data_IF_862850583189
#
_entry.id   IF_862850583189
#
_cell.length_a   1.000
_cell.length_b   1.000
_cell.length_c   1.000
_cell.angle_alpha   90.00
_cell.angle_beta   90.00
_cell.angle_gamma   90.00
#
_symmetry.space_group_name_H-M   'P 1'
#
loop_
_entity.id
_entity.type
_entity.pdbx_description
1 polymer ?
#
# COMPACT_ATOMS: atom_id res chain seq x y z
N UNK A 1 10.50 -30.81 -0.22
CA UNK A 1 10.78 -29.66 -0.73
C UNK A 1 10.41 -28.29 0.01
N UNK A 2 11.24 -27.69 0.33
CA UNK A 2 10.85 -26.15 0.86
C UNK A 2 9.51 -25.94 0.61
N UNK A 3 8.50 -25.47 1.20
CA UNK A 3 7.40 -24.62 0.24
C UNK A 3 7.83 -23.92 0.20
N UNK A 4 7.06 -22.78 -1.21
CA UNK A 4 7.69 -21.45 -1.06
C UNK A 4 6.12 -20.86 -2.29
N UNK A 5 6.21 -19.69 -2.19
CA UNK A 5 4.96 -18.91 -2.98
C UNK A 5 5.72 -17.31 -4.13
N UNK A 6 5.29 -16.94 -4.86
CA UNK A 6 4.86 -15.79 -5.68
C UNK A 6 4.51 -15.22 -4.87
N UNK A 7 5.15 -13.95 -4.84
CA UNK A 7 4.64 -12.46 -4.73
C UNK A 7 5.10 -11.57 -5.78
N UNK A 8 3.67 -11.03 -6.44
CA UNK A 8 3.98 -9.84 -7.38
C UNK A 8 3.34 -8.54 -7.02
N UNK A 9 4.45 -7.38 -7.39
CA UNK A 9 4.41 -6.53 -7.32
C UNK A 9 3.99 -5.69 -8.87
N UNK A 10 2.86 -5.56 -9.12
CA UNK A 10 2.20 -5.00 -10.39
C UNK A 10 1.93 -3.54 -10.45
N UNK A 11 3.29 -3.03 -11.02
CA UNK A 11 3.57 -1.00 -11.07
C UNK A 11 3.07 -0.83 -12.34
N UNK A 12 2.87 0.88 -12.40
CA UNK A 12 2.48 1.26 -14.29
C UNK A 12 3.78 1.36 -14.62
N UNK A 13 4.95 1.09 -14.17
CA UNK A 13 6.45 1.01 -15.43
C UNK A 13 7.00 -0.37 -14.96
N UNK A 14 6.96 -1.14 -13.57
CA UNK A 14 7.62 -1.84 -13.48
C UNK A 14 6.71 -3.18 -12.33
N UNK A 15 7.10 -4.24 -13.03
CA UNK A 15 6.50 -5.53 -12.41
C UNK A 15 7.86 -6.32 -11.49
N UNK A 16 7.33 -6.55 -9.84
CA UNK A 16 8.09 -7.17 -9.39
C UNK A 16 7.86 -8.24 -8.84
N UNK A 17 8.61 -9.57 -9.19
CA UNK A 17 8.49 -10.78 -8.29
C UNK A 17 9.25 -11.45 -7.74
N UNK A 18 8.90 -11.76 -6.96
CA UNK A 18 9.88 -12.80 -5.63
C UNK A 18 9.12 -13.48 -5.25
N UNK A 19 10.29 -14.52 -5.31
CA UNK A 19 10.27 -15.88 -4.33
C UNK A 19 10.18 -16.30 -2.70
N UNK A 20 9.73 -16.00 -2.31
CA UNK A 20 9.13 -16.39 -0.50
C UNK A 20 9.24 -18.01 -0.03
N UNK A 21 9.86 -18.08 1.04
CA UNK A 21 9.85 -18.84 2.08
C UNK A 21 8.37 -19.06 2.70
N UNK A 22 8.43 -19.67 4.08
CA UNK A 22 7.63 -19.12 4.77
C UNK A 22 7.81 -18.18 5.98
N UNK A 23 9.29 -17.98 6.40
CA UNK A 23 9.51 -16.81 7.07
C UNK A 23 9.94 -15.77 6.70
N UNK A 24 9.34 -15.67 5.14
CA UNK A 24 9.68 -14.74 4.70
C UNK A 24 10.76 -14.02 3.55
N UNK A 25 11.92 -15.10 4.05
CA UNK A 25 12.81 -14.81 3.55
C UNK A 25 12.93 -14.76 1.49
N UNK A 26 13.29 -13.79 0.88
CA UNK A 26 12.99 -13.80 -0.57
C UNK A 26 14.35 -14.42 -1.18
N UNK A 27 13.75 -15.82 -1.45
CA UNK A 27 15.04 -16.72 -2.14
C UNK A 27 15.79 -16.12 -3.90
N UNK A 28 14.45 -15.52 -4.42
CA UNK A 28 14.89 -15.14 -6.08
C UNK A 28 13.56 -14.31 -5.97
N UNK A 29 14.75 -13.35 -6.94
CA UNK A 29 13.77 -11.81 -7.02
C UNK A 29 14.25 -11.63 -8.89
N UNK A 30 13.23 -11.22 -9.18
CA UNK A 30 13.12 -10.65 -10.88
C UNK A 30 11.99 -9.17 -10.99
N UNK A 31 13.16 -7.91 -12.07
CA UNK A 31 11.89 -6.87 -12.36
C UNK A 31 12.14 -6.77 -13.10
N UNK A 32 10.70 -7.22 -13.96
CA UNK A 32 10.20 -6.86 -15.41
C UNK A 32 9.94 -4.90 -15.83
N UNK A 33 10.49 -4.78 -16.59
CA UNK A 33 9.36 -3.53 -17.30
C UNK A 33 7.91 -3.83 -17.46
N UNK A 34 7.24 -3.20 -16.97
CA UNK A 34 5.24 -2.97 -17.33
C UNK A 34 5.51 -2.57 -18.95
N UNK A 35 4.49 -3.65 -19.90
CA UNK A 35 5.23 -3.52 -21.09
C UNK A 35 3.95 -2.19 -21.70
N UNK A 36 4.39 -1.64 -22.31
CA UNK A 36 3.77 -0.52 -23.44
C UNK A 36 3.08 -0.33 -24.59
N UNK A 37 1.81 -0.75 -24.96
CA UNK A 37 0.85 -0.54 -24.23
C UNK A 37 0.64 -1.58 -22.64
N UNK A 38 0.15 -1.37 -21.76
CA UNK A 38 0.01 -1.93 -20.50
C UNK A 38 -1.23 -2.74 -20.25
N UNK A 39 -1.32 -3.18 -21.71
CA UNK A 39 -2.49 -3.98 -22.18
C UNK A 39 -2.80 -5.51 -20.48
N UNK A 40 -4.36 -5.61 -20.77
CA UNK A 40 -3.94 -6.37 -19.38
C UNK A 40 -3.49 -8.14 -20.27
N UNK A 41 -3.86 -8.52 -20.99
CA UNK A 41 -3.27 -9.67 -21.39
C UNK A 41 -1.67 -9.66 -21.70
N UNK A 42 -0.95 -9.03 -21.88
CA UNK A 42 0.21 -8.74 -21.90
C UNK A 42 1.16 -8.31 -20.76
N UNK A 43 0.11 -7.79 -19.36
CA UNK A 43 1.27 -7.86 -18.38
C UNK A 43 0.94 -8.99 -17.85
N UNK A 44 -0.46 -9.90 -17.99
CA UNK A 44 -0.55 -11.55 -17.55
C UNK A 44 0.99 -11.96 -18.04
N UNK A 45 0.83 -12.22 -19.68
CA UNK A 45 2.21 -12.55 -20.38
C UNK A 45 2.96 -12.53 -19.42
N UNK A 46 3.56 -11.15 -19.42
CA UNK A 46 5.00 -10.55 -18.78
C UNK A 46 5.42 -11.51 -17.12
N UNK A 47 4.09 -11.46 -16.47
CA UNK A 47 3.56 -12.23 -15.19
C UNK A 47 4.20 -13.35 -15.17
N UNK A 48 3.62 -14.38 -16.16
CA UNK A 48 3.63 -15.35 -16.36
C UNK A 48 5.03 -15.66 -16.75
N UNK A 49 5.78 -15.11 -17.80
CA UNK A 49 7.37 -15.27 -17.64
C UNK A 49 8.43 -15.03 -16.99
N UNK A 50 7.95 -14.09 -15.52
CA UNK A 50 9.09 -13.94 -14.70
C UNK A 50 8.89 -14.62 -13.95
N UNK A 51 7.40 -15.01 -13.62
CA UNK A 51 7.13 -16.42 -12.32
C UNK A 51 7.78 -17.82 -12.87
N UNK A 52 7.70 -17.86 -14.17
CA UNK A 52 8.51 -19.38 -14.88
C UNK A 52 10.17 -18.94 -14.66
N UNK A 53 10.71 -18.07 -14.86
CA UNK A 53 11.96 -17.90 -13.82
C UNK A 53 12.28 -17.58 -12.86
N UNK A 54 11.59 -16.99 -11.65
CA UNK A 54 11.91 -17.05 -10.69
C UNK A 54 11.63 -18.61 -10.00
N UNK A 55 10.91 -19.71 -10.64
CA UNK A 55 10.15 -20.83 -9.98
C UNK A 55 10.76 -21.95 -11.23
N UNK A 56 12.18 -22.18 -11.20
CA UNK A 56 12.56 -23.10 -12.30
C UNK A 56 12.57 -24.35 -11.18
N UNK A 57 12.56 -24.47 -10.44
CA UNK A 57 12.15 -25.93 -9.35
C UNK A 57 10.94 -26.23 -9.44
N UNK A 58 10.16 -25.46 -9.45
CA UNK A 58 8.51 -25.56 -9.18
C UNK A 58 7.97 -25.91 -8.02
N UNK A 59 9.09 -25.22 -7.29
CA UNK A 59 8.45 -25.42 -5.45
C UNK A 59 7.31 -24.63 -4.86
N UNK A 60 6.90 -23.55 -6.12
CA UNK A 60 5.81 -22.33 -5.21
C UNK A 60 4.59 -23.38 -5.51
N UNK A 61 3.87 -22.89 -4.79
CA UNK A 61 1.88 -23.34 -4.28
C UNK A 61 1.24 -22.65 -4.67
N UNK A 62 1.38 -21.07 -4.46
CA UNK A 62 0.56 -19.91 -4.92
C UNK A 62 1.24 -18.77 -5.51
N UNK A 63 0.38 -18.02 -5.38
CA UNK A 63 0.48 -16.88 -6.24
C UNK A 63 -0.09 -15.59 -5.43
N UNK A 64 0.39 -14.62 -5.10
CA UNK A 64 -0.22 -13.21 -4.73
C UNK A 64 0.44 -12.46 -5.55
N UNK A 65 -0.61 -11.56 -5.86
CA UNK A 65 -0.45 -10.44 -6.62
C UNK A 65 -1.08 -9.01 -6.54
N UNK A 66 0.06 -7.84 -6.62
CA UNK A 66 -0.64 -6.71 -5.87
C UNK A 66 -1.02 -5.99 -6.46
N UNK A 67 -2.13 -5.28 -7.54
CA UNK A 67 -2.40 -4.46 -8.52
C UNK A 67 -2.68 -3.43 -8.20
N UNK A 68 -2.90 -2.46 -9.09
CA UNK A 68 -2.93 -0.88 -8.61
C UNK A 68 -4.43 -1.10 -8.86
N UNK A 69 -4.99 -0.01 -7.78
CA UNK A 69 -6.44 -0.22 -7.97
C UNK A 69 -7.11 -1.40 -6.97
N UNK A 70 -8.17 -1.33 -6.81
CA UNK A 70 -9.53 -2.02 -6.27
C UNK A 70 -9.24 -3.41 -6.70
N UNK A 71 -9.78 -4.52 -5.92
CA UNK A 71 -9.91 -5.86 -6.37
C UNK A 71 -11.44 -6.11 -6.08
N UNK A 72 -12.04 -7.68 -6.45
CA UNK A 72 -12.56 -7.85 -5.99
C UNK A 72 -12.54 -8.59 -4.44
N UNK A 73 -14.00 -8.76 -3.63
CA UNK A 73 -13.77 -9.20 -2.02
C UNK A 73 -12.77 -10.42 -2.33
N UNK A 74 -13.17 -11.45 -3.10
CA UNK A 74 -12.52 -12.82 -3.59
C UNK A 74 -11.22 -12.95 -3.54
N UNK A 75 -10.47 -11.75 -4.19
CA UNK A 75 -9.55 -11.59 -4.41
C UNK A 75 -8.86 -12.22 -6.16
N UNK A 76 -9.95 -12.09 -7.35
CA UNK A 76 -10.47 -12.88 -8.48
C UNK A 76 -9.64 -11.87 -9.58
N UNK A 77 -10.80 -10.76 -9.14
CA UNK A 77 -10.93 -9.61 -10.27
C UNK A 77 -10.38 -8.47 -9.67
N UNK A 78 -9.26 -7.66 -10.74
CA UNK A 78 -8.78 -6.24 -10.89
C UNK A 78 -9.87 -5.84 -11.32
N UNK A 79 -10.84 -4.76 -10.29
CA UNK A 79 -12.08 -3.85 -10.92
C UNK A 79 -11.30 -2.87 -11.95
N UNK A 80 -10.53 -1.83 -11.67
CA UNK A 80 -10.23 -0.79 -12.57
C UNK A 80 -8.35 -0.18 -12.04
N UNK A 81 -7.94 -0.17 -12.98
CA UNK A 81 -6.41 0.61 -12.99
C UNK A 81 -6.39 1.52 -13.70
N UNK A 82 -6.33 3.02 -13.11
CA UNK A 82 -6.56 4.38 -14.28
C UNK A 82 -5.36 4.72 -15.15
N UNK A 83 -3.99 3.97 -14.40
CA UNK A 83 -2.95 4.17 -15.10
C UNK A 83 -2.56 2.97 -16.21
N UNK A 84 -3.32 1.80 -16.14
CA UNK A 84 -3.35 1.01 -17.36
C UNK A 84 -4.57 1.02 -18.22
N UNK A 85 -3.75 0.69 -19.57
CA UNK A 85 -4.96 1.03 -20.62
C UNK A 85 -5.98 -0.65 -20.91
N UNK A 86 -7.11 -0.12 -20.66
CA UNK A 86 -8.31 -1.17 -20.80
C UNK A 86 -8.29 -2.04 -19.64
N UNK A 87 -7.83 -1.50 -18.95
CA UNK A 87 -8.38 -2.15 -16.95
C UNK A 87 -9.19 -1.96 -16.56
N UNK A 88 -10.41 -2.68 -16.57
CA UNK A 88 -11.77 -2.58 -15.98
C UNK A 88 -12.19 -4.29 -16.12
N UNK A 89 -12.64 -4.39 -14.82
CA UNK A 89 -13.06 -6.67 -14.44
C UNK A 89 -11.95 -7.28 -14.58
N UNK A 90 -10.64 -6.98 -15.17
CA UNK A 90 -10.06 -8.17 -15.03
C UNK A 90 -9.86 -9.12 -14.46
N UNK A 91 -10.05 -10.73 -15.29
CA UNK A 91 -10.13 -12.09 -14.42
C UNK A 91 -8.50 -12.22 -13.83
N UNK A 92 -7.53 -11.73 -13.79
CA UNK A 92 -6.18 -11.63 -13.50
C UNK A 92 -5.70 -13.00 -13.00
N UNK A 93 -6.48 -13.15 -11.94
CA UNK A 93 -6.35 -14.32 -10.81
C UNK A 93 -6.41 -15.87 -11.69
N UNK A 94 -7.72 -15.61 -12.78
CA UNK A 94 -7.81 -16.90 -13.57
C UNK A 94 -6.80 -17.39 -14.26
N UNK A 95 -6.81 -16.15 -15.01
CA UNK A 95 -5.86 -16.15 -16.07
C UNK A 95 -4.52 -16.63 -15.65
N UNK A 96 -3.98 -16.36 -14.69
CA UNK A 96 -2.63 -16.75 -14.30
C UNK A 96 -2.26 -18.19 -13.48
N UNK A 97 -3.75 -18.57 -13.11
CA UNK A 97 -4.19 -19.90 -12.30
C UNK A 97 -4.02 -20.95 -13.98
N UNK A 98 -4.39 -20.56 -14.69
CA UNK A 98 -4.94 -21.16 -16.17
C UNK A 98 -3.27 -21.45 -16.48
N UNK A 99 -2.39 -20.39 -16.79
CA UNK A 99 -1.29 -20.31 -17.21
C UNK A 99 -0.27 -21.07 -16.67
N UNK A 100 0.13 -20.91 -15.60
CA UNK A 100 0.68 -21.60 -14.34
C UNK A 100 0.23 -22.94 -13.61
N UNK A 101 -0.54 -23.38 -13.59
CA UNK A 101 -1.57 -24.01 -12.66
C UNK A 101 -1.36 -23.80 -11.34
N UNK A 102 -1.28 -22.86 -10.54
CA UNK A 102 -1.32 -22.66 -8.99
C UNK A 102 -2.25 -21.31 -8.67
N UNK A 103 -2.55 -21.90 -8.01
CA UNK A 103 -3.70 -20.85 -7.00
C UNK A 103 -3.87 -19.12 -6.98
N UNK A 104 -3.89 -18.68 -7.61
CA UNK A 104 -3.72 -17.16 -7.18
C UNK A 104 -4.61 -15.94 -6.85
N UNK A 105 -4.60 -15.19 -5.56
CA UNK A 105 -4.89 -14.55 -5.71
C UNK A 105 -4.67 -12.82 -5.11
N UNK A 106 -5.44 -11.88 -5.75
CA UNK A 106 -4.78 -10.43 -5.90
C UNK A 106 -5.28 -9.26 -5.02
N UNK A 107 -4.79 -8.45 -4.39
CA UNK A 107 -4.89 -7.92 -3.57
C UNK A 107 -4.38 -6.07 -4.21
N UNK A 108 -4.99 -5.06 -3.55
CA UNK A 108 -4.53 -3.48 -4.20
C UNK A 108 -3.06 -3.41 -3.18
N UNK A 109 -2.46 -2.78 -4.44
CA UNK A 109 -1.18 -2.20 -4.10
C UNK A 109 -0.33 -2.19 -2.88
N UNK A 110 -1.36 -1.40 -2.80
CA UNK A 110 -1.24 -0.15 -0.86
C UNK A 110 -1.69 -1.32 0.10
N UNK A 111 -3.01 -2.23 -0.22
CA UNK A 111 -3.51 -3.39 0.82
C UNK A 111 -2.01 -4.51 0.62
N UNK A 112 -1.38 -4.72 0.12
CA UNK A 112 -0.06 -5.54 -0.19
C UNK A 112 1.11 -5.04 0.58
N UNK A 113 0.99 -3.79 0.45
CA UNK A 113 2.77 -2.65 0.93
C UNK A 113 2.02 -2.85 2.67
N UNK A 114 0.85 -2.57 3.08
CA UNK A 114 0.70 -2.83 4.27
C UNK A 114 0.60 -4.25 4.93
N UNK A 115 0.03 -5.50 4.40
CA UNK A 115 0.38 -6.75 4.78
C UNK A 115 1.65 -7.29 4.76
N UNK A 116 2.35 -6.39 3.93
CA UNK A 116 3.94 -6.52 3.77
C UNK A 116 4.26 -6.19 5.08
N UNK A 117 4.13 -4.68 5.42
CA UNK A 117 5.12 -4.23 6.62
C UNK A 117 4.24 -4.43 7.85
N UNK A 118 3.29 -5.59 8.20
CA UNK A 118 2.55 -6.12 9.14
C UNK A 118 3.19 -7.51 9.45
N UNK A 119 3.82 -7.92 8.25
CA UNK A 119 4.41 -9.54 8.17
C UNK A 119 5.92 -9.36 8.45
N UNK A 120 7.03 -8.31 7.98
CA UNK A 120 8.42 -8.56 8.04
C UNK A 120 8.46 -6.83 8.39
N UNK A 121 8.02 -5.95 8.02
CA UNK A 121 8.74 -4.74 8.32
C UNK A 121 8.25 -4.10 9.79
N UNK A 122 7.74 -2.76 9.85
CA UNK A 122 7.64 -2.05 10.68
C UNK A 122 6.87 -2.13 11.97
N UNK A 123 5.61 -3.13 10.83
CA UNK A 123 4.10 -3.43 11.79
C UNK A 123 4.09 -5.27 12.74
N UNK A 124 5.67 -5.60 12.44
CA UNK A 124 5.40 -6.89 12.57
C UNK A 124 4.73 -7.71 13.91
N UNK A 125 4.60 -6.66 15.28
CA UNK A 125 4.84 -6.88 16.41
C UNK A 125 3.26 -6.65 16.49
N UNK A 126 2.49 -5.96 15.78
CA UNK A 126 1.20 -5.70 16.04
C UNK A 126 -0.04 -6.56 15.20
N UNK A 127 -1.32 -6.77 15.76
CA UNK A 127 -2.21 -7.63 15.01
C UNK A 127 -3.13 -6.04 14.21
N UNK A 128 -3.19 -5.41 14.39
CA UNK A 128 -4.41 -4.26 14.46
C UNK A 128 -3.74 -2.93 14.05
N UNK A 129 -3.28 -2.61 13.08
CA UNK A 129 -2.57 -1.44 12.40
C UNK A 129 -3.25 -1.33 10.82
N UNK A 130 -3.39 0.41 10.52
CA UNK A 130 -3.45 1.07 9.30
C UNK A 130 -1.89 1.22 8.52
N UNK A 131 -2.25 1.08 7.43
CA UNK A 131 -0.90 2.14 6.46
C UNK A 131 -1.21 2.64 5.97
N UNK A 132 -0.77 4.16 5.57
CA UNK A 132 -0.96 4.84 5.08
C UNK A 132 0.34 4.92 4.22
N UNK A 133 0.24 5.06 2.36
CA UNK A 133 1.33 5.15 1.63
C UNK A 133 1.17 6.88 0.93
N UNK A 134 1.95 7.63 1.17
CA UNK A 134 2.20 9.13 0.67
C UNK A 134 3.02 8.84 -0.86
N UNK A 135 2.02 9.20 -1.19
CA UNK A 135 2.92 8.97 -2.79
C UNK A 135 2.66 9.70 -3.74
N UNK A 136 1.95 9.55 -5.11
CA UNK A 136 1.26 10.33 -6.26
C UNK A 136 0.26 10.50 -5.40
N UNK A 137 -1.00 9.32 -4.58
CA UNK A 137 -2.19 9.60 -4.28
C UNK A 137 -1.52 9.29 -2.64
N UNK A 138 -2.62 9.33 -2.36
CA UNK A 138 -2.78 8.38 -0.68
C UNK A 138 -3.04 7.36 -0.25
N UNK A 139 -2.43 6.19 -0.68
CA UNK A 139 -3.14 4.58 -0.32
C UNK A 139 -3.54 4.12 1.02
N UNK A 140 -4.59 3.46 1.08
CA UNK A 140 -4.12 2.46 2.23
C UNK A 140 -4.45 1.12 2.75
N UNK A 141 -3.98 1.11 4.00
CA UNK A 141 -4.52 -0.85 4.30
C UNK A 141 -4.79 -0.56 5.70
N UNK A 142 -5.68 -1.77 5.58
CA UNK A 142 -6.39 -2.35 7.29
C UNK A 142 -6.19 -3.12 6.89
N UNK A 143 -5.12 -3.54 8.26
CA UNK A 143 -5.31 -4.59 9.16
C UNK A 143 -5.73 -5.12 10.37
N UNK A 144 -6.36 -6.20 10.88
CA UNK A 144 -7.00 -6.53 11.94
C UNK A 144 -6.94 -7.91 12.23
N UNK A 145 -6.54 -8.35 13.45
CA UNK A 145 -6.27 -9.76 13.81
C UNK A 145 -5.22 -10.39 12.48
N UNK A 146 -4.37 -9.79 12.52
CA UNK A 146 -3.41 -9.92 11.38
C UNK A 146 -3.63 -10.23 9.97
N UNK A 147 -4.72 -10.24 9.45
CA UNK A 147 -5.70 -10.03 8.11
C UNK A 147 -5.78 -9.29 7.53
N UNK A 148 -6.06 -8.51 6.39
CA UNK A 148 -6.22 -7.92 5.51
C UNK A 148 -7.98 -7.66 5.21
N UNK A 149 -8.35 -6.10 5.88
CA UNK A 149 -9.83 -6.13 5.55
C UNK A 149 -9.83 -5.53 4.56
N UNK A 150 -10.90 -6.26 3.30
CA UNK A 150 -10.75 -5.42 2.48
C UNK A 150 -12.38 -4.93 2.14
N UNK A 151 -13.26 -5.36 3.01
CA UNK A 151 -14.79 -5.05 3.32
C UNK A 151 -15.46 -5.83 2.62
N UNK A 152 -16.72 -5.58 2.26
CA UNK A 152 -17.79 -6.66 1.63
C UNK A 152 -17.23 -6.57 -0.42
N UNK A 153 -17.06 -5.39 -0.44
CA UNK A 153 -17.03 -5.60 -1.99
C UNK A 153 -15.23 -5.09 -2.46
N UNK A 154 -14.19 -5.40 -1.46
CA UNK A 154 -12.56 -5.77 -2.09
C UNK A 154 -12.11 -4.25 -2.40
N UNK A 155 -13.24 -3.22 -1.58
CA UNK A 155 -12.89 -2.00 -1.75
C UNK A 155 -12.95 -0.81 -0.75
N UNK A 156 -12.58 -1.08 0.58
CA UNK A 156 -12.08 -1.03 1.52
C UNK A 156 -10.71 -0.52 1.94
N UNK A 157 -10.33 -0.03 2.90
CA UNK A 157 -9.28 0.70 3.19
C UNK A 157 -8.73 2.46 2.24
N UNK A 158 -9.78 2.34 1.68
CA UNK A 158 -9.03 3.96 0.29
C UNK A 158 -9.39 5.04 1.25
N UNK A 159 -8.13 4.80 2.51
CA UNK A 159 -7.87 5.96 3.66
C UNK A 159 -7.30 7.26 3.21
N UNK A 160 -6.88 7.59 1.90
CA UNK A 160 -6.54 8.55 1.60
C UNK A 160 -7.82 9.51 1.32
N UNK A 161 -9.22 8.92 0.91
CA UNK A 161 -10.30 9.01 0.54
C UNK A 161 -11.22 10.03 1.51
N UNK A 162 -10.65 9.17 2.79
CA UNK A 162 -11.66 9.95 3.84
C UNK A 162 -12.01 11.91 3.54
N UNK A 163 -12.88 12.39 3.83
CA UNK A 163 -13.02 13.66 3.76
C UNK A 163 -12.38 14.66 4.99
N UNK A 164 -11.14 15.96 4.79
CA UNK A 164 -10.57 16.33 6.08
C UNK A 164 -11.21 17.48 5.91
N UNK A 165 -11.68 17.89 5.17
CA UNK A 165 -12.07 19.75 4.85
C UNK A 165 -13.45 19.50 3.73
N UNK A 166 -14.90 19.55 4.41
CA UNK A 166 -15.76 19.45 3.29
C UNK A 166 -16.24 20.34 2.46
N UNK A 167 -15.25 21.79 2.32
CA UNK A 167 -14.95 22.87 1.76
C UNK A 167 -13.77 22.79 0.98
N UNK A 168 -12.42 21.68 0.72
CA UNK A 168 -11.64 21.94 0.64
C UNK A 168 -11.85 21.48 -1.46
N UNK A 169 -10.43 21.01 -1.61
CA UNK A 169 -10.02 20.39 -3.10
C UNK A 169 -10.86 19.66 -3.55
N UNK A 170 -11.34 19.57 -4.71
CA UNK A 170 -12.07 18.35 -5.68
C UNK A 170 -11.28 17.25 -5.78
N UNK A 171 -11.95 15.73 -5.55
CA UNK A 171 -11.30 15.01 -6.05
C UNK A 171 -11.12 13.80 -7.16
N UNK A 172 -10.79 13.77 -7.84
CA UNK A 172 -10.64 12.45 -8.97
C UNK A 172 -11.78 11.42 -8.82
N UNK A 173 -12.12 11.21 -7.38
CA UNK A 173 -13.53 10.24 -6.56
C UNK A 173 -14.36 10.87 -6.73
N UNK A 174 -14.18 11.45 -7.15
CA UNK A 174 -15.89 12.43 -6.87
C UNK A 174 -16.16 13.14 -5.15
N UNK A 175 -15.27 12.91 -4.61
CA UNK A 175 -15.09 13.59 -3.68
C UNK A 175 -14.56 14.91 -3.01
N UNK A 176 -14.99 15.66 -2.29
CA UNK A 176 -14.34 16.96 -2.14
C UNK A 176 -13.58 17.21 -0.83
N UNK A 177 -12.30 17.80 -0.62
CA UNK A 177 -11.85 17.95 0.53
C UNK A 177 -11.13 16.82 1.07
N UNK A 178 -10.71 15.24 0.39
CA UNK A 178 -10.29 14.46 0.62
C UNK A 178 -8.51 14.78 1.46
N UNK A 179 -8.31 13.63 2.45
CA UNK A 179 -6.88 13.47 2.80
C UNK A 179 -6.04 13.63 1.66
N UNK A 180 -6.03 12.59 0.47
CA UNK A 180 -5.37 12.61 -0.23
C UNK A 180 -4.59 14.26 -0.74
N UNK A 181 -5.98 15.06 -1.26
CA UNK A 181 -6.12 16.71 -1.46
C UNK A 181 -5.33 17.86 -0.44
N UNK A 182 -4.75 16.66 0.69
CA UNK A 182 -3.52 17.31 1.76
C UNK A 182 -2.40 17.06 2.07
N UNK A 183 -2.64 15.49 1.52
CA UNK A 183 -1.41 14.85 1.94
C UNK A 183 -0.40 13.92 0.59
N UNK A 184 -0.99 13.98 -0.56
CA UNK A 184 -0.31 13.72 -1.61
C UNK A 184 0.64 14.39 -2.35
N UNK A 185 1.66 13.55 -3.08
CA UNK A 185 2.75 14.74 -3.87
C UNK A 185 1.81 15.63 -5.12
N UNK A 186 0.72 15.33 -5.49
CA UNK A 186 0.12 16.45 -6.37
C UNK A 186 -0.26 17.84 -5.29
N UNK A 187 -1.03 16.90 -4.36
CA UNK A 187 -1.42 18.35 -3.16
C UNK A 187 0.04 18.93 -2.59
N UNK A 188 1.30 18.92 -2.58
CA UNK A 188 2.31 19.33 -2.07
C UNK A 188 3.02 20.20 -3.09
N UNK A 189 3.05 19.81 -4.35
CA UNK A 189 2.88 20.51 -5.61
C UNK A 189 2.44 22.08 -5.88
N UNK A 190 0.62 21.45 -5.44
CA UNK A 190 -0.29 22.50 -6.06
C UNK A 190 -0.02 23.79 -4.67
N UNK A 191 0.30 23.15 -3.37
CA UNK A 191 0.65 24.23 -2.54
C UNK A 191 1.75 25.45 -2.48
N UNK A 192 2.60 24.24 -2.53
CA UNK A 192 4.55 25.22 -2.69
C UNK A 192 4.89 24.98 -4.26
N UNK A 193 4.52 24.69 -5.14
CA UNK A 193 5.36 24.50 -6.53
C UNK A 193 6.31 23.55 -6.55
N UNK A 194 6.50 23.19 -5.55
CA UNK A 194 8.33 21.95 -5.18
C UNK A 194 8.00 21.21 -5.03
N UNK A 195 8.81 20.02 -5.43
CA UNK A 195 8.75 18.72 -5.16
C UNK A 195 9.17 18.18 -3.55
N UNK A 196 8.67 17.20 -2.70
CA UNK A 196 8.79 16.69 -1.45
C UNK A 196 10.57 17.06 -1.38
N UNK A 197 10.97 16.49 -2.00
CA UNK A 197 12.90 16.60 -1.69
C UNK A 197 13.29 18.12 -1.95
N UNK A 198 12.84 19.02 -2.28
CA UNK A 198 13.19 20.17 -2.58
C UNK A 198 12.96 20.76 -0.95
N UNK A 199 11.57 20.92 -1.14
CA UNK A 199 11.37 20.93 0.54
C UNK A 199 12.15 20.57 1.58
N UNK A 200 12.58 19.55 1.74
CA UNK A 200 13.03 18.72 3.14
C UNK A 200 14.48 19.17 3.07
N UNK A 201 15.20 19.53 1.83
CA UNK A 201 16.81 20.38 1.74
C UNK A 201 16.70 20.87 2.00
N UNK A 202 15.53 22.25 1.77
CA UNK A 202 15.09 23.58 2.34
C UNK A 202 14.88 23.67 3.71
N UNK A 203 14.48 22.67 4.22
CA UNK A 203 14.25 22.41 5.83
C UNK A 203 15.27 22.01 6.21
N UNK A 204 16.28 21.19 6.08
CA UNK A 204 17.37 21.34 6.63
C UNK A 204 18.63 21.76 6.50
N UNK A 205 18.70 23.00 5.83
CA UNK A 205 18.95 24.06 5.74
C UNK A 205 18.83 25.11 6.83
N UNK A 206 17.78 25.08 7.42
CA UNK A 206 16.34 25.71 8.12
C UNK A 206 15.56 26.53 7.68
N UNK A 207 15.24 26.61 6.19
CA UNK A 207 14.61 27.21 5.64
C UNK A 207 13.14 27.35 6.31
N UNK A 208 12.62 28.72 6.49
CA UNK A 208 11.78 29.43 7.60
C UNK A 208 10.17 28.35 7.27
N UNK A 209 9.81 28.75 5.70
CA UNK A 209 8.70 28.23 5.08
C UNK A 209 8.65 26.78 4.65
N UNK A 210 9.58 26.78 4.68
CA UNK A 210 9.86 25.02 4.30
C UNK A 210 9.92 24.00 5.51
N UNK A 211 9.95 24.61 7.22
CA UNK A 211 9.76 24.04 7.95
C UNK A 211 8.27 24.42 8.68
N UNK A 212 7.49 25.73 7.89
CA UNK A 212 6.49 25.81 8.41
C UNK A 212 5.37 25.25 7.48
N UNK A 213 5.45 24.81 6.43
CA UNK A 213 5.03 24.00 5.48
C UNK A 213 4.70 22.59 6.10
N UNK A 214 5.61 22.03 6.29
CA UNK A 214 5.64 20.21 7.26
C UNK A 214 5.71 20.50 8.23
N UNK A 215 5.35 21.49 8.93
CA UNK A 215 4.59 21.54 10.60
C UNK A 215 2.83 21.43 10.23
N UNK A 216 2.84 22.48 9.09
CA UNK A 216 1.23 22.22 8.86
C UNK A 216 0.75 21.15 8.04
N UNK A 217 1.71 20.37 7.14
CA UNK A 217 1.55 19.17 6.42
C UNK A 217 1.21 18.07 7.63
N UNK A 218 2.20 17.75 8.39
CA UNK A 218 1.84 16.62 10.00
C UNK A 218 0.53 17.57 10.64
N UNK A 219 0.26 18.55 10.65
CA UNK A 219 -1.42 18.86 11.51
C UNK A 219 -2.42 17.75 10.60
N UNK A 220 -2.43 18.64 9.11
CA UNK A 220 -3.25 18.18 8.38
C UNK A 220 -3.23 16.24 8.34
N UNK A 221 -2.34 15.67 8.39
CA UNK A 221 -1.77 14.42 8.53
C UNK A 221 -2.36 13.60 9.59
N UNK A 222 -2.38 14.47 10.94
CA UNK A 222 -2.73 13.83 11.74
C UNK A 222 -4.07 14.40 12.63
N UNK A 223 -4.76 15.39 12.01
CA UNK A 223 -5.85 15.03 11.87
C UNK A 223 -7.10 14.18 11.20
N UNK A 224 -6.06 13.58 9.80
CA UNK A 224 -7.08 12.30 9.50
C UNK A 224 -6.59 11.59 10.18
N UNK A 225 -5.59 11.13 10.18
CA UNK A 225 -5.46 10.18 11.30
C UNK A 225 -6.02 9.81 12.32
N UNK A 226 -6.55 10.86 13.17
CA UNK A 226 -7.07 11.02 14.60
C UNK A 226 -8.82 10.45 14.43
N UNK A 227 -9.19 10.72 12.69
CA UNK A 227 -10.50 10.54 12.20
C UNK A 227 -10.68 8.38 12.28
N UNK A 228 -9.61 8.25 11.59
CA UNK A 228 -9.15 7.04 11.65
C UNK A 228 -9.33 6.01 13.06
N UNK A 229 -8.66 6.56 13.95
CA UNK A 229 -8.41 6.41 15.28
C UNK A 229 -9.44 5.79 16.06
N UNK A 230 -10.66 6.66 15.78
CA UNK A 230 -11.94 6.52 16.27
C UNK A 230 -12.23 5.69 15.79
N UNK A 231 -12.27 5.04 14.62
CA UNK A 231 -13.19 4.16 13.89
C UNK A 231 -12.50 2.44 14.01
N UNK A 232 -11.25 2.82 14.44
CA UNK A 232 -10.41 1.29 14.06
C UNK A 232 -9.78 0.89 15.46
N UNK A 233 -8.98 2.00 16.24
CA UNK A 233 -8.68 1.61 17.50
C UNK A 233 -7.40 1.06 17.32
N UNK A 234 -6.80 1.37 16.21
CA UNK A 234 -5.33 0.55 15.80
C UNK A 234 -4.02 0.42 16.91
N UNK A 235 -3.40 -0.58 17.03
CA UNK A 235 -1.99 -1.09 17.99
C UNK A 235 -1.02 0.04 17.01
N UNK A 236 -1.11 0.08 15.99
CA UNK A 236 -0.53 0.92 14.82
C UNK A 236 -0.72 1.60 13.74
N UNK A 237 -0.05 3.23 13.30
CA UNK A 237 0.15 3.59 12.30
C UNK A 237 0.95 3.42 11.50
N UNK A 238 1.75 3.43 10.02
CA UNK A 238 2.58 2.55 9.74
C UNK A 238 2.48 3.98 8.52
N UNK A 239 3.25 4.82 8.29
CA UNK A 239 3.28 5.97 7.35
C UNK A 239 4.80 5.60 6.13
N UNK A 240 4.06 4.98 5.01
CA UNK A 240 5.03 4.63 4.38
C UNK A 240 4.97 5.09 2.64
N UNK A 241 5.22 5.08 1.72
CA UNK A 241 5.14 6.00 0.35
C UNK A 241 6.32 6.89 0.08
N UNK A 242 6.72 7.69 -0.70
CA UNK A 242 8.36 8.63 -0.92
C UNK A 242 8.20 9.66 -0.05
N UNK A 243 6.78 10.32 0.49
CA UNK A 243 7.27 11.03 1.06
C UNK A 243 7.42 11.38 2.59
N UNK A 244 6.95 9.67 2.98
CA UNK A 244 7.63 9.32 4.70
C UNK A 244 9.06 9.82 4.37
N UNK A 245 10.14 9.64 3.71
CA UNK A 245 11.36 10.17 3.82
C UNK A 245 11.58 11.50 4.46
N UNK A 246 10.94 12.56 4.59
CA UNK A 246 10.64 13.68 4.82
C UNK A 246 9.98 13.88 6.11
N UNK A 247 9.89 12.46 6.73
CA UNK A 247 8.95 12.04 8.13
C UNK A 247 9.57 13.12 9.36
N UNK A 248 10.83 13.32 9.65
CA UNK A 248 11.29 13.91 10.76
C UNK A 248 10.63 15.10 10.85
N UNK A 249 10.15 16.21 9.60
CA UNK A 249 9.85 17.18 10.06
C UNK A 249 8.38 17.52 9.88
N UNK A 250 7.47 16.25 9.72
CA UNK A 250 5.89 16.28 9.98
C UNK A 250 5.79 15.31 11.07
N UNK A 251 6.44 14.50 11.41
CA UNK A 251 6.16 13.69 12.67
C UNK A 251 5.98 14.45 13.76
N UNK A 252 6.88 15.79 14.33
CA UNK A 252 6.50 16.09 15.71
C UNK A 252 5.31 16.52 15.75
N UNK A 253 4.55 17.42 14.88
CA UNK A 253 3.70 18.37 14.58
C UNK A 253 2.38 17.16 14.60
N UNK A 254 2.48 15.79 13.29
CA UNK A 254 1.77 14.73 13.23
C UNK A 254 0.94 14.32 14.97
N UNK A 255 1.92 14.05 15.76
CA UNK A 255 1.89 13.20 16.82
C UNK A 255 0.94 14.13 18.32
N UNK A 256 1.60 15.79 17.82
CA UNK A 256 1.08 16.61 18.88
C UNK A 256 -0.79 16.54 18.16
N UNK A 257 -0.52 16.64 17.24
CA UNK A 257 -1.84 17.02 16.45
C UNK A 257 -3.17 15.84 16.97
N UNK A 258 -2.70 14.46 16.91
CA UNK A 258 -3.50 13.13 17.56
C UNK A 258 -3.73 13.32 18.89
N UNK A 259 -2.54 13.60 19.68
CA UNK A 259 -2.76 14.08 21.34
C UNK A 259 -3.64 14.85 21.40
N UNK A 260 -3.78 16.72 20.33
CA UNK A 260 -4.74 17.12 20.81
C UNK A 260 -6.06 16.52 20.62
N UNK A 261 -6.33 15.76 19.72
CA UNK A 261 -7.68 15.54 18.80
C UNK A 261 -8.20 14.32 19.50
N UNK A 262 -7.42 13.03 19.83
CA UNK A 262 -7.61 11.75 20.11
C UNK A 262 -7.46 11.35 21.89
N UNK A 263 -9.02 10.96 22.13
CA UNK A 263 -8.94 10.77 23.80
C UNK A 263 -7.57 9.50 24.02
N UNK A 264 -7.54 10.18 25.55
CA UNK A 264 -6.43 8.99 25.89
C UNK A 264 -6.65 7.54 25.60
N UNK A 265 -8.07 6.96 26.00
CA UNK A 265 -8.46 5.76 25.90
C UNK A 265 -8.73 5.60 24.53
N UNK A 266 -8.76 5.97 23.25
CA UNK A 266 -8.69 5.59 22.13
C UNK A 266 -7.58 5.90 21.46
N UNK A 267 -5.94 5.96 22.16
CA UNK A 267 -4.67 6.30 21.71
C UNK A 267 -4.06 5.42 22.83
N UNK A 268 -4.22 5.01 23.66
CA UNK A 268 -3.23 4.26 24.64
C UNK A 268 -2.30 2.77 24.04
N UNK A 269 -1.18 3.34 24.06
CA UNK A 269 -0.65 2.05 23.63
C UNK A 269 -0.11 2.48 21.71
N UNK A 270 -0.54 3.27 21.29
CA UNK A 270 -0.78 3.69 20.01
C UNK A 270 0.94 4.10 19.48
N UNK A 271 1.24 3.33 18.41
CA UNK A 271 2.79 3.77 17.82
C UNK A 271 2.74 4.06 16.43
N UNK A 272 3.06 5.79 16.31
CA UNK A 272 3.13 5.90 14.73
C UNK A 272 4.48 5.92 14.34
N UNK A 273 5.09 4.63 13.11
CA UNK A 273 5.66 4.39 12.78
C UNK A 273 6.05 4.45 11.20
N UNK A 274 6.98 4.78 10.83
CA UNK A 274 7.87 5.06 9.36
C UNK A 274 7.80 3.16 8.55
N UNK A 275 7.50 3.02 7.32
CA UNK A 275 7.22 1.79 6.95
C UNK A 275 8.81 1.93 7.03
N UNK A 276 9.32 -0.02 6.69
CA UNK A 276 10.65 -0.40 6.82
C UNK A 276 10.97 -0.80 5.12
N UNK A 277 9.90 -1.62 4.61
CA UNK A 277 10.54 -2.03 3.55
C UNK A 277 10.71 -1.45 2.61
N UNK A 278 10.04 -0.69 2.41
CA UNK A 278 10.69 0.46 1.21
C UNK A 278 9.35 -0.45 -0.03
N UNK A 279 10.50 -0.31 -1.31
CA UNK A 279 9.98 -0.30 -2.61
C UNK A 279 9.45 -2.35 -2.62
N UNK A 280 10.00 -2.65 -1.70
CA UNK A 280 9.74 -4.22 -1.42
C UNK A 280 8.18 -4.52 -0.80
N UNK A 281 7.47 -3.56 0.01
CA UNK A 281 6.18 -3.86 0.53
C UNK A 281 5.37 -4.82 0.08
N UNK A 282 5.51 -4.40 -1.35
CA UNK A 282 4.22 -4.44 -1.98
C UNK A 282 4.43 -5.81 -2.53
N UNK A 283 5.49 -6.43 -3.03
CA UNK A 283 5.64 -7.69 -3.45
C UNK A 283 6.14 -9.13 -2.12
N UNK A 284 6.67 -8.21 -0.88
CA UNK A 284 6.18 -9.34 0.66
C UNK A 284 5.01 -9.08 0.98
N UNK A 285 3.86 -8.45 0.82
CA UNK A 285 2.95 -8.34 1.16
C UNK A 285 1.93 -9.44 0.31
N UNK A 286 1.72 -9.45 -1.06
CA UNK A 286 1.57 -10.34 -1.78
C UNK A 286 2.09 -11.69 -1.94
N UNK A 287 3.56 -11.75 -1.58
CA UNK A 287 3.73 -13.64 -1.20
C UNK A 287 2.77 -13.77 0.35
N UNK A 288 2.78 -12.88 1.10
CA UNK A 288 2.43 -13.14 2.62
C UNK A 288 0.82 -13.79 2.35
N UNK A 289 0.22 -12.77 1.46
CA UNK A 289 -1.24 -13.29 0.66
C UNK A 289 -1.30 -14.51 0.42
N UNK A 290 -0.60 -15.08 -0.78
CA UNK A 290 -0.30 -16.52 -1.46
C UNK A 290 -0.36 -17.28 -0.35
N UNK A 291 0.57 -16.97 0.54
CA UNK A 291 0.51 -17.89 2.05
C UNK A 291 -0.70 -18.18 2.54
N UNK A 292 -1.03 -16.84 3.09
CA UNK A 292 -3.02 -16.75 3.22
C UNK A 292 -3.72 -18.21 2.77
N UNK A 293 -3.63 -17.67 1.37
CA UNK A 293 -4.28 -18.95 0.53
C UNK A 293 -4.40 -19.71 0.81
N UNK A 294 -3.24 -20.68 0.96
CA UNK A 294 -2.57 -21.93 0.82
C UNK A 294 -2.57 -22.18 2.55
N UNK A 295 -3.14 -21.87 3.58
CA UNK A 295 -3.30 -22.07 5.05
C UNK A 295 -4.51 -22.05 5.27
N UNK A 296 -5.33 -21.49 4.41
CA UNK A 296 -7.38 -21.60 4.51
C UNK A 296 -7.26 -22.60 4.13
N UNK A 297 -8.35 -23.74 5.55
CA UNK A 297 -8.95 -25.12 5.40
C UNK A 297 -10.18 -25.06 4.08
N UNK A 298 -9.31 -25.98 3.28
CA UNK A 298 -10.43 -26.18 1.92
C UNK A 298 -11.50 -26.60 2.01
N UNK A 299 -12.37 -25.81 1.86
CA UNK A 299 -14.03 -25.80 2.55
C UNK A 299 -14.37 -27.47 1.11
#
# INVERSE_FOLDING_TARGET
>A
MVKTVIGVDLGGTAIKIGKFDQEGNCLESLTLPTPQPATPKEVAHTIHQGICQVNLDKSCQAIGVGAPGPTDAQGRIAKIAINLAGWRDIPLADWLEESTGMPTILANDANCAGLGEAWLGAGKRFQNLILLTLGTGVGGAIILDGNLFVGSKGTAAELGLITLNFDGPLCNSGNQGSLEQYASLQAIRRMTGKEPKQLAELAEKGDQEALEFWQGYGCLLGAGIASLLYVLTPEAVIIGGGISASAKFFFPSLLTEIERRVLPSSREGLEVLTAELGNRAGMVGAAKLAWQLIDLPRK
#
